data_IF_465066180021
#
_entry.id   IF_465066180021
#
_cell.length_a   1.000
_cell.length_b   1.000
_cell.length_c   1.000
_cell.angle_alpha   90.00
_cell.angle_beta   90.00
_cell.angle_gamma   90.00
#
_symmetry.space_group_name_H-M   'P 1'
#
loop_
_entity.id
_entity.type
_entity.pdbx_description
1 polymer ?
#
# COMPACT_ATOMS: atom_id res chain seq x y z
N UNK A 1 -10.21 20.83 3.46
CA UNK A 1 -10.16 19.63 3.48
C UNK A 1 -10.08 18.55 4.86
N UNK A 2 -8.25 18.32 4.76
CA UNK A 2 -7.39 17.73 5.42
C UNK A 2 -7.14 18.93 7.09
N UNK A 3 -7.68 20.14 7.10
CA UNK A 3 -7.48 20.67 8.43
C UNK A 3 -8.70 20.12 9.45
N UNK A 4 -9.74 19.27 8.93
CA UNK A 4 -10.92 18.95 10.37
C UNK A 4 -9.87 17.37 10.70
N UNK A 5 -8.70 17.02 10.26
CA UNK A 5 -8.02 16.02 10.99
C UNK A 5 -6.63 16.39 12.18
N UNK A 6 -7.16 15.61 13.10
CA UNK A 6 -6.86 16.68 14.00
C UNK A 6 -4.89 16.56 14.00
N UNK A 7 -4.53 15.22 13.82
CA UNK A 7 -3.28 14.85 13.22
C UNK A 7 -2.27 16.16 12.60
N UNK A 8 -3.47 16.30 11.57
CA UNK A 8 -2.62 17.16 10.30
C UNK A 8 -2.49 18.31 10.49
N UNK A 9 -3.68 19.04 11.38
CA UNK A 9 -3.93 20.58 11.86
C UNK A 9 -2.70 20.61 13.17
N UNK A 10 -2.62 19.95 13.88
CA UNK A 10 -1.43 20.29 15.16
C UNK A 10 -0.82 20.03 14.48
N UNK A 11 0.41 19.34 13.26
CA UNK A 11 1.30 19.77 12.77
C UNK A 11 1.89 20.95 11.73
N UNK A 12 0.48 20.89 11.27
CA UNK A 12 0.69 21.92 10.32
C UNK A 12 0.95 23.26 11.05
N UNK A 13 0.01 23.54 12.04
CA UNK A 13 0.18 25.25 12.86
C UNK A 13 1.21 25.43 13.61
N UNK A 14 2.33 23.82 13.92
CA UNK A 14 3.35 23.69 14.31
C UNK A 14 4.43 24.28 13.33
N UNK A 15 4.06 23.88 12.21
CA UNK A 15 5.48 23.92 10.95
C UNK A 15 5.47 25.64 10.83
N UNK A 16 3.58 25.64 10.43
CA UNK A 16 3.58 27.47 10.14
C UNK A 16 4.32 28.30 11.22
N UNK A 17 3.44 28.04 12.40
CA UNK A 17 4.58 28.60 13.52
C UNK A 17 6.09 28.86 13.55
N UNK A 18 7.03 27.86 12.98
CA UNK A 18 8.24 27.55 12.81
C UNK A 18 8.57 28.71 11.73
N UNK A 19 7.99 28.10 10.38
CA UNK A 19 8.21 29.00 9.16
C UNK A 19 6.77 29.83 8.63
N UNK A 20 6.92 31.10 8.98
CA UNK A 20 5.86 31.87 9.34
C UNK A 20 5.62 32.42 7.35
N UNK A 21 6.58 32.70 7.19
CA UNK A 21 6.97 33.57 5.32
C UNK A 21 6.99 32.24 4.60
N UNK A 22 6.91 30.64 4.59
CA UNK A 22 7.13 30.03 3.91
C UNK A 22 5.46 29.72 2.61
N UNK A 23 6.56 29.78 1.69
CA UNK A 23 5.51 29.06 0.57
C UNK A 23 4.34 27.97 0.65
N UNK A 24 3.18 28.10 0.16
CA UNK A 24 1.92 27.25 0.97
C UNK A 24 2.74 25.69 0.55
N UNK A 25 3.34 25.29 -0.78
CA UNK A 25 3.57 24.37 -1.22
C UNK A 25 5.00 24.07 -0.12
N UNK A 26 5.32 24.87 0.18
CA UNK A 26 7.17 24.52 1.13
C UNK A 26 6.21 24.02 2.74
N UNK A 27 5.16 24.81 3.09
CA UNK A 27 4.55 24.59 4.41
C UNK A 27 3.94 22.82 4.06
N UNK A 28 3.49 22.88 3.27
CA UNK A 28 2.55 21.04 2.65
C UNK A 28 4.51 20.21 2.58
N UNK A 29 4.82 20.30 2.27
CA UNK A 29 6.21 19.34 2.50
C UNK A 29 6.77 19.52 3.69
N UNK A 30 6.69 20.45 4.19
CA UNK A 30 7.17 20.94 5.86
C UNK A 30 6.11 20.25 6.58
N UNK A 31 4.76 20.26 6.53
CA UNK A 31 3.84 19.51 7.67
C UNK A 31 4.38 17.99 7.12
N UNK A 32 4.03 17.49 6.36
CA UNK A 32 4.79 16.21 5.74
C UNK A 32 5.58 15.76 6.43
N UNK A 33 6.94 15.93 6.09
CA UNK A 33 8.37 15.68 6.74
C UNK A 33 8.06 15.42 7.97
N UNK A 34 7.64 16.76 9.18
CA UNK A 34 7.35 16.41 10.54
C UNK A 34 6.13 15.55 10.90
N UNK A 35 5.31 15.08 10.06
CA UNK A 35 4.73 14.19 10.39
C UNK A 35 5.02 12.65 10.73
N UNK A 36 6.32 12.52 9.72
CA UNK A 36 6.66 11.62 8.96
C UNK A 36 7.95 11.59 10.66
N UNK A 37 8.19 12.35 10.88
CA UNK A 37 9.30 12.11 12.07
C UNK A 37 8.44 12.02 13.23
N UNK A 38 7.20 12.88 13.54
CA UNK A 38 6.53 11.95 14.81
C UNK A 38 6.27 10.53 14.87
N UNK A 39 6.01 10.06 13.66
CA UNK A 39 5.61 8.34 13.32
C UNK A 39 6.35 8.03 13.71
N UNK A 40 8.10 8.18 13.23
CA UNK A 40 9.66 7.96 13.19
C UNK A 40 9.36 7.39 15.08
N UNK A 41 9.48 9.07 15.65
CA UNK A 41 10.04 8.87 17.11
C UNK A 41 8.70 8.05 17.95
N UNK A 42 7.63 8.30 17.88
CA UNK A 42 6.73 7.71 18.73
C UNK A 42 7.02 5.75 18.67
N UNK A 43 6.95 5.56 16.98
CA UNK A 43 7.29 4.11 16.46
C UNK A 43 8.51 3.56 17.95
N UNK A 44 9.57 4.30 17.30
CA UNK A 44 10.94 3.70 18.19
C UNK A 44 10.51 4.10 19.14
N UNK A 45 10.01 4.76 20.24
CA UNK A 45 10.04 4.92 21.35
C UNK A 45 9.17 3.94 22.06
N UNK A 46 7.68 3.72 21.43
CA UNK A 46 7.02 3.20 22.09
C UNK A 46 7.35 1.30 22.04
N UNK A 47 8.08 1.53 20.68
CA UNK A 47 8.25 -0.06 20.77
C UNK A 47 9.57 -0.32 21.60
N UNK A 48 10.47 0.20 21.92
CA UNK A 48 11.65 0.08 22.82
C UNK A 48 10.78 0.06 24.20
N UNK A 49 9.86 0.84 24.54
CA UNK A 49 9.00 0.97 26.04
C UNK A 49 8.42 -0.56 26.13
N UNK A 50 7.79 -1.16 25.19
CA UNK A 50 7.34 -2.35 25.09
C UNK A 50 8.28 -3.99 25.15
N UNK A 51 9.46 -3.88 24.35
CA UNK A 51 10.55 -4.62 24.54
C UNK A 51 10.95 -4.81 26.13
N UNK A 52 11.37 -3.67 26.88
CA UNK A 52 11.81 -3.31 28.26
C UNK A 52 10.49 -3.91 29.05
N UNK A 53 9.12 -3.39 29.06
CA UNK A 53 7.76 -3.81 29.61
C UNK A 53 8.02 -5.42 29.71
N UNK A 54 8.12 -6.24 28.31
CA UNK A 54 7.82 -7.60 28.46
C UNK A 54 9.38 -8.10 28.91
N UNK A 55 10.53 -7.41 29.02
CA UNK A 55 11.61 -8.38 29.46
C UNK A 55 12.53 -8.45 28.05
N UNK A 56 12.13 -8.38 26.95
CA UNK A 56 12.54 -9.06 25.67
C UNK A 56 14.16 -8.41 25.36
N UNK A 57 14.89 -9.49 25.92
CA UNK A 57 16.63 -9.20 25.73
C UNK A 57 16.84 -10.40 24.49
N UNK A 58 16.21 -11.02 23.67
CA UNK A 58 16.36 -12.17 22.61
C UNK A 58 15.65 -12.04 21.87
N UNK A 59 15.61 -12.94 20.29
CA UNK A 59 14.56 -12.89 19.73
C UNK A 59 13.77 -14.05 19.78
N UNK A 60 14.17 -15.14 20.56
CA UNK A 60 13.17 -16.17 21.31
C UNK A 60 12.63 -15.40 22.47
N UNK A 61 12.68 -14.57 23.35
CA UNK A 61 11.91 -13.93 23.66
C UNK A 61 10.95 -12.95 23.14
N UNK A 62 11.45 -12.77 21.96
CA UNK A 62 10.17 -11.89 21.08
C UNK A 62 8.96 -12.57 20.15
N UNK A 63 9.67 -14.12 20.42
CA UNK A 63 8.97 -15.03 19.95
C UNK A 63 7.75 -15.65 20.22
N UNK A 64 8.27 -15.34 21.69
CA UNK A 64 7.25 -16.35 23.20
C UNK A 64 6.35 -15.42 23.70
N UNK A 65 6.50 -13.65 22.98
CA UNK A 65 5.92 -12.96 23.13
C UNK A 65 4.43 -12.86 22.41
N UNK A 66 3.04 -13.34 22.79
CA UNK A 66 1.83 -13.56 22.19
C UNK A 66 1.47 -11.91 21.75
N UNK A 67 2.49 -11.07 21.57
CA UNK A 67 1.75 -9.65 21.34
C UNK A 67 2.48 -9.13 20.34
N UNK A 68 2.00 -7.66 19.46
CA UNK A 68 2.51 -7.01 18.96
C UNK A 68 3.13 -5.98 20.00
N UNK A 69 4.99 -6.24 19.73
CA UNK A 69 6.14 -5.37 20.41
C UNK A 69 5.76 -4.15 19.44
N UNK A 70 6.03 -4.00 18.17
CA UNK A 70 6.76 -3.02 17.08
C UNK A 70 5.24 -2.43 16.71
N UNK A 71 4.93 -1.20 17.31
CA UNK A 71 3.61 -0.37 17.11
C UNK A 71 3.71 1.24 17.78
N UNK A 72 2.77 1.48 17.05
CA UNK A 72 2.61 3.18 18.24
C UNK A 72 2.45 2.96 19.07
N UNK A 73 2.23 4.46 19.64
CA UNK A 73 1.51 4.45 21.18
C UNK A 73 -0.39 4.24 20.87
N UNK A 74 -1.04 4.22 22.10
CA UNK A 74 -2.34 4.45 21.80
C UNK A 74 -3.18 5.89 21.29
N UNK A 75 -2.49 6.60 21.64
CA UNK A 75 -2.75 8.22 21.25
C UNK A 75 -2.40 7.96 20.31
N UNK A 76 -0.64 8.23 19.18
CA UNK A 76 -1.03 8.04 17.92
C UNK A 76 -1.69 7.31 16.96
N UNK A 77 -1.94 6.09 17.49
CA UNK A 77 -2.87 5.06 17.03
C UNK A 77 -4.22 5.45 16.32
N UNK A 78 -4.84 6.13 17.54
CA UNK A 78 -6.21 7.22 17.64
C UNK A 78 -5.80 7.67 16.43
N UNK A 79 -5.06 9.17 16.14
CA UNK A 79 -5.13 10.18 15.30
C UNK A 79 -4.47 9.16 14.40
N UNK A 80 -3.78 9.10 13.87
CA UNK A 80 -3.28 7.95 12.94
C UNK A 80 -4.77 7.23 12.36
N UNK A 81 -5.60 6.94 13.19
CA UNK A 81 -6.63 5.72 12.66
C UNK A 81 -7.65 7.26 11.44
N UNK A 82 -7.80 7.87 12.51
CA UNK A 82 -8.70 9.48 12.00
C UNK A 82 -7.76 10.03 10.45
N UNK A 83 -7.03 10.10 10.39
CA UNK A 83 -6.21 10.51 9.43
C UNK A 83 -6.07 9.70 8.16
N UNK A 84 -6.33 7.97 8.48
CA UNK A 84 -6.72 6.96 7.76
C UNK A 84 -7.88 6.92 6.80
N UNK A 85 -8.86 7.12 7.87
CA UNK A 85 -10.35 7.13 7.34
C UNK A 85 -11.01 8.50 6.50
N UNK A 86 -9.92 9.31 7.21
CA UNK A 86 -10.57 10.50 6.21
C UNK A 86 -9.76 10.42 4.55
N UNK A 87 -8.33 9.81 4.68
CA UNK A 87 -7.71 9.28 2.95
C UNK A 87 -8.55 8.13 2.51
N UNK A 88 -9.41 7.54 3.59
CA UNK A 88 -10.26 6.14 3.00
C UNK A 88 -11.13 6.86 1.97
N UNK A 89 -11.87 8.10 2.59
CA UNK A 89 -13.00 8.15 1.80
C UNK A 89 -12.36 9.41 1.19
N UNK A 90 -12.00 10.30 1.16
CA UNK A 90 -11.15 11.05 0.12
C UNK A 90 -10.46 10.94 -0.93
N UNK A 91 -9.77 9.84 -0.46
CA UNK A 91 -8.63 9.55 -1.84
C UNK A 91 -8.89 8.19 -2.15
N UNK A 92 -9.43 7.03 -1.38
CA UNK A 92 -9.53 6.18 -1.96
C UNK A 92 -10.55 5.62 -2.67
N UNK A 93 -11.82 5.86 -2.26
CA UNK A 93 -13.35 6.28 -2.86
C UNK A 93 -13.59 7.69 -3.57
N UNK A 94 -12.53 8.41 -3.97
CA UNK A 94 -12.97 8.81 -5.21
C UNK A 94 -13.20 8.51 -6.25
N UNK A 95 -14.13 9.29 -7.05
CA UNK A 95 -14.65 8.36 -8.41
C UNK A 95 -13.31 8.34 -9.16
N UNK A 96 -12.49 9.04 -9.29
CA UNK A 96 -11.21 8.63 -10.47
C UNK A 96 -10.40 7.38 -9.81
N UNK A 97 -10.49 7.41 -8.93
CA UNK A 97 -10.10 6.30 -8.17
C UNK A 97 -10.71 4.66 -8.31
N UNK A 98 -11.96 4.57 -7.82
CA UNK A 98 -12.86 3.90 -8.60
C UNK A 98 -13.49 3.24 -9.44
N UNK A 99 -13.35 4.39 -10.71
CA UNK A 99 -13.25 4.08 -12.21
C UNK A 99 -12.15 3.60 -12.80
N UNK A 100 -10.76 3.38 -12.23
CA UNK A 100 -9.84 3.02 -12.18
C UNK A 100 -9.59 1.64 -11.54
N UNK A 101 -9.81 1.20 -10.39
CA UNK A 101 -10.01 0.28 -9.71
C UNK A 101 -11.14 -1.09 -10.55
N UNK A 102 -12.18 -0.38 -11.01
CA UNK A 102 -13.38 -1.36 -11.91
C UNK A 102 -12.57 -2.08 -13.27
N UNK A 103 -12.13 -1.11 -13.81
CA UNK A 103 -11.02 -1.33 -15.03
C UNK A 103 -10.14 -2.31 -14.71
N UNK A 104 -9.29 -2.14 -13.72
CA UNK A 104 -8.06 -3.10 -13.37
C UNK A 104 -9.06 -4.66 -13.23
N UNK A 105 -9.82 -4.46 -11.86
CA UNK A 105 -10.65 -5.64 -11.89
C UNK A 105 -11.29 -6.34 -13.12
N UNK A 106 -11.45 -5.99 -13.82
CA UNK A 106 -12.19 -6.46 -15.47
C UNK A 106 -11.12 -6.68 -16.41
N UNK A 107 -9.42 -6.42 -16.33
CA UNK A 107 -8.79 -6.70 -16.82
C UNK A 107 -8.20 -7.62 -16.53
N UNK A 108 -7.75 -7.94 -15.12
CA UNK A 108 -7.43 -8.91 -14.39
C UNK A 108 -8.02 -10.11 -14.43
N UNK A 109 -9.47 -10.52 -14.19
CA UNK A 109 -9.99 -10.77 -14.91
C UNK A 109 -10.27 -12.01 -16.02
N UNK A 110 -10.50 -10.69 -16.91
CA UNK A 110 -10.01 -11.39 -18.27
C UNK A 110 -8.92 -11.78 -18.87
N UNK A 111 -7.89 -11.42 -18.13
CA UNK A 111 -6.56 -12.16 -18.77
C UNK A 111 -6.38 -13.58 -17.52
N UNK A 112 -6.83 -13.42 -16.43
CA UNK A 112 -6.65 -14.77 -15.95
C UNK A 112 -7.76 -15.82 -16.50
N UNK A 113 -8.91 -15.57 -16.53
CA UNK A 113 -9.89 -16.26 -17.93
C UNK A 113 -9.08 -16.87 -18.62
N UNK A 114 -8.92 -15.60 -19.55
CA UNK A 114 -8.03 -16.52 -20.96
C UNK A 114 -6.98 -17.36 -20.93
N UNK A 115 -5.98 -16.91 -20.10
CA UNK A 115 -4.84 -17.76 -19.92
C UNK A 115 -5.37 -19.32 -19.05
N UNK A 116 -6.59 -19.73 -18.34
CA UNK A 116 -6.99 -20.22 -17.73
C UNK A 116 -7.67 -21.45 -19.11
N UNK A 117 -8.26 -20.85 -19.73
CA UNK A 117 -9.00 -21.75 -20.82
C UNK A 117 -8.02 -21.92 -21.77
N UNK A 118 -6.64 -21.07 -22.34
CA UNK A 118 -5.55 -21.26 -23.38
C UNK A 118 -4.48 -21.17 -22.80
N UNK A 119 -4.01 -22.11 -21.92
CA UNK A 119 -2.48 -21.99 -21.13
C UNK A 119 -1.49 -21.67 -22.30
N UNK A 120 -1.63 -22.21 -23.36
CA UNK A 120 -0.37 -22.42 -24.75
C UNK A 120 -0.54 -20.64 -24.75
N UNK A 121 -1.10 -19.63 -24.85
CA UNK A 121 -1.14 -18.17 -24.92
C UNK A 121 -0.04 -17.35 -23.74
N UNK A 122 0.48 -18.34 -22.68
CA UNK A 122 1.53 -17.94 -21.78
C UNK A 122 2.83 -18.28 -22.40
N UNK A 123 3.87 -17.38 -21.81
CA UNK A 123 5.50 -17.88 -22.69
C UNK A 123 5.89 -19.52 -22.37
N UNK A 124 6.62 -20.04 -22.92
CA UNK A 124 6.64 -21.61 -22.25
C UNK A 124 7.30 -22.09 -21.46
N UNK A 125 8.17 -20.88 -20.41
CA UNK A 125 8.89 -21.49 -19.65
C UNK A 125 7.56 -21.49 -17.93
N UNK A 126 6.48 -20.78 -18.23
CA UNK A 126 5.71 -21.02 -17.48
C UNK A 126 4.57 -22.52 -17.43
N UNK A 127 4.29 -22.70 -18.75
CA UNK A 127 3.69 -23.75 -19.31
C UNK A 127 4.33 -25.00 -18.22
N UNK A 128 5.68 -24.75 -18.43
CA UNK A 128 6.69 -26.16 -17.66
C UNK A 128 6.39 -26.02 -16.16
N UNK A 129 5.73 -24.89 -15.55
CA UNK A 129 5.82 -24.82 -14.54
C UNK A 129 4.85 -25.43 -13.69
N UNK A 130 3.39 -25.46 -14.92
CA UNK A 130 1.83 -25.70 -14.47
C UNK A 130 1.90 -27.39 -13.46
N UNK A 131 2.83 -28.29 -14.27
CA UNK A 131 2.88 -29.80 -13.71
C UNK A 131 3.57 -29.62 -12.10
N UNK A 132 4.28 -28.54 -11.59
CA UNK A 132 5.00 -29.04 -10.20
C UNK A 132 3.70 -27.51 -9.45
N UNK A 133 3.16 -26.74 -10.05
CA UNK A 133 2.31 -25.64 -8.94
C UNK A 133 0.90 -25.45 -9.10
N UNK A 134 0.45 -26.27 -9.81
CA UNK A 134 -0.51 -25.99 -10.93
C UNK A 134 -1.10 -25.21 -11.23
N UNK A 135 -2.20 -25.24 -12.24
CA UNK A 135 -2.76 -24.10 -13.26
C UNK A 135 -2.30 -23.11 -12.84
N UNK A 136 -3.82 -22.38 -12.10
CA UNK A 136 -4.23 -21.69 -11.50
C UNK A 136 -2.91 -20.51 -10.85
N UNK A 137 -2.56 -21.25 -10.24
CA UNK A 137 -1.39 -20.79 -9.37
C UNK A 137 -0.03 -19.68 -10.00
N UNK A 138 0.45 -20.71 -11.20
CA UNK A 138 1.19 -20.20 -12.32
C UNK A 138 0.81 -19.06 -13.27
N UNK A 139 -0.71 -18.97 -13.20
CA UNK A 139 -1.51 -17.90 -13.62
C UNK A 139 -1.30 -16.66 -12.82
N UNK A 140 -1.75 -17.08 -12.02
CA UNK A 140 -1.69 -15.67 -10.61
C UNK A 140 -0.02 -15.54 -10.38
N UNK A 141 0.65 -16.42 -10.58
CA UNK A 141 2.33 -15.14 -10.31
C UNK A 141 2.49 -15.08 -11.76
N UNK A 142 1.93 -15.12 -12.74
CA UNK A 142 2.63 -14.65 -13.92
C UNK A 142 2.04 -13.51 -14.08
N UNK A 143 0.54 -13.39 -13.81
CA UNK A 143 -0.34 -11.72 -13.72
C UNK A 143 0.22 -11.20 -12.76
N UNK A 144 0.24 -11.51 -11.37
CA UNK A 144 1.18 -10.85 -10.45
C UNK A 144 2.65 -10.22 -10.38
N UNK A 145 3.20 -10.92 -11.23
CA UNK A 145 4.47 -10.44 -11.45
C UNK A 145 4.73 -9.17 -12.85
N UNK A 146 3.38 -8.65 -13.82
CA UNK A 146 3.30 -7.65 -14.52
C UNK A 146 3.44 -6.71 -13.92
N UNK A 147 3.92 -5.31 -14.73
CA UNK A 147 3.52 -4.22 -14.51
C UNK A 147 2.51 -3.60 -14.40
N UNK A 148 1.82 -2.40 -14.49
CA UNK A 148 0.30 -2.11 -15.01
C UNK A 148 0.38 -1.89 -16.46
N UNK A 149 1.56 -0.73 -16.57
CA UNK A 149 1.64 -1.14 -17.94
C UNK A 149 2.07 -2.23 -18.78
N UNK A 150 2.45 -3.07 -18.63
CA UNK A 150 2.68 -4.41 -19.54
C UNK A 150 1.40 -4.97 -19.30
N UNK A 151 0.69 -5.50 -18.18
CA UNK A 151 -0.62 -5.85 -18.23
C UNK A 151 -1.89 -5.14 -19.46
N UNK A 152 -1.71 -3.98 -19.00
CA UNK A 152 -2.25 -2.99 -20.24
C UNK A 152 -2.28 -3.59 -21.74
N UNK A 153 -0.66 -3.07 -21.95
CA UNK A 153 -0.40 -4.03 -22.97
C UNK A 153 -0.85 -5.22 -23.53
N UNK A 154 -0.76 -6.06 -22.37
CA UNK A 154 -0.80 -7.40 -22.96
C UNK A 154 -2.22 -8.00 -23.04
N UNK A 155 -3.48 -7.27 -22.32
CA UNK A 155 -4.22 -7.09 -22.10
C UNK A 155 -5.21 -6.66 -24.19
N UNK A 156 -4.42 -5.44 -24.33
CA UNK A 156 -4.35 -5.09 -25.58
C UNK A 156 -4.21 -6.36 -26.87
N UNK A 157 -2.75 -6.97 -26.59
CA UNK A 157 -2.75 -7.92 -27.33
C UNK A 157 -3.65 -8.72 -27.71
N UNK A 158 -4.53 -9.47 -26.78
CA UNK A 158 -5.14 -10.56 -26.67
C UNK A 158 -6.93 -10.31 -26.97
N UNK A 159 -6.95 -9.12 -26.32
CA UNK A 159 -8.25 -8.97 -27.00
C UNK A 159 -8.88 -7.57 -27.98
N UNK A 160 -7.75 -6.69 -28.12
CA UNK A 160 -7.69 -6.09 -29.13
C UNK A 160 -7.21 -6.42 -30.81
N UNK A 161 -8.25 -6.64 -32.05
CA UNK A 161 -7.30 -7.56 -32.78
C UNK A 161 -6.90 -6.50 -33.76
N UNK A 162 -6.55 -5.48 -33.95
CA UNK A 162 -5.48 -4.75 -34.39
C UNK A 162 -4.18 -4.68 -33.45
N UNK A 163 -4.03 -4.65 -32.39
CA UNK A 163 -3.26 -4.85 -31.65
C UNK A 163 -1.56 -5.23 -32.15
N UNK A 164 -0.17 -5.13 -32.01
CA UNK A 164 0.31 -6.09 -32.48
C UNK A 164 1.02 -7.04 -31.78
N UNK A 165 1.02 -8.38 -31.69
CA UNK A 165 1.44 -9.37 -30.95
C UNK A 165 2.77 -10.01 -31.35
#
# INVERSE_FOLDING_TARGET
QLAGVQLWHEVHAAVRGRFPDAAPQRLKYQTISALIGIFIDDLTTETSRRIAACGITSVDDLRRVNTMVAGFSDELTRKNRELKLFLLENLYHHYKVERMRVKAERYLANLFQTYAAYPTLLPVKYLKKMELFGRERVICDYIAGMTDRFALDEYKRLFEPYERV
#
